data_IF_719479873272
#
_entry.id   IF_719479873272
#
_cell.length_a   1.000
_cell.length_b   1.000
_cell.length_c   1.000
_cell.angle_alpha   90.00
_cell.angle_beta   90.00
_cell.angle_gamma   90.00
#
_symmetry.space_group_name_H-M   'P 1'
#
loop_
_entity.id
_entity.type
_entity.pdbx_description
1 polymer ?
#
# COMPACT_ATOMS: atom_id res chain seq x y z
N UNK A 1 3.95 -102.54 30.64
CA UNK A 1 4.64 -102.30 28.81
C UNK A 1 6.17 -101.30 29.28
N UNK A 2 7.10 -101.87 29.40
CA UNK A 2 8.79 -101.53 29.53
C UNK A 2 8.43 -100.95 27.94
N UNK A 3 9.05 -99.70 27.90
CA UNK A 3 9.16 -98.67 26.73
C UNK A 3 10.82 -99.42 26.17
N UNK A 4 10.37 -99.75 24.79
CA UNK A 4 11.87 -100.17 24.25
C UNK A 4 12.95 -98.92 24.32
N UNK A 5 14.63 -99.47 24.78
CA UNK A 5 15.57 -98.70 24.86
C UNK A 5 15.14 -97.29 23.00
N UNK A 6 15.01 -97.96 22.16
CA UNK A 6 15.10 -96.82 21.02
C UNK A 6 13.50 -95.72 21.28
N UNK A 7 12.69 -96.12 21.88
CA UNK A 7 11.36 -95.43 22.44
C UNK A 7 12.30 -93.98 23.86
N UNK A 8 12.45 -94.51 23.94
CA UNK A 8 13.59 -93.73 25.37
C UNK A 8 14.12 -92.36 24.55
N UNK A 9 15.32 -93.02 23.73
CA UNK A 9 16.11 -92.38 23.22
C UNK A 9 15.26 -91.07 22.58
N UNK A 10 14.24 -92.01 21.74
CA UNK A 10 13.18 -90.66 20.54
C UNK A 10 12.47 -90.10 21.67
N UNK A 11 11.98 -89.86 23.03
CA UNK A 11 11.87 -89.23 23.77
C UNK A 11 12.96 -87.97 24.14
N UNK A 12 14.07 -88.44 24.66
CA UNK A 12 14.80 -88.15 25.08
C UNK A 12 15.10 -86.95 24.06
N UNK A 13 15.96 -87.13 22.80
CA UNK A 13 16.00 -86.88 21.49
C UNK A 13 15.11 -85.77 21.29
N UNK A 14 13.73 -85.98 21.46
CA UNK A 14 12.50 -84.85 21.56
C UNK A 14 12.54 -84.05 22.28
N UNK A 15 12.38 -84.25 23.70
CA UNK A 15 12.76 -82.80 24.65
C UNK A 15 14.06 -81.99 24.62
N UNK A 16 15.39 -82.73 23.80
CA UNK A 16 16.40 -81.80 23.97
C UNK A 16 16.09 -81.05 22.77
N UNK A 17 15.62 -81.04 21.46
CA UNK A 17 14.92 -80.69 20.23
C UNK A 17 13.75 -79.44 20.69
N UNK A 18 12.71 -80.12 21.51
CA UNK A 18 11.82 -78.81 22.11
C UNK A 18 12.44 -77.88 23.21
N UNK A 19 13.33 -78.41 24.21
CA UNK A 19 14.01 -77.39 24.83
C UNK A 19 14.97 -76.72 24.17
N UNK A 20 15.89 -76.50 23.54
CA UNK A 20 16.63 -75.76 22.44
C UNK A 20 15.85 -74.83 21.53
N UNK A 21 14.59 -75.41 20.88
CA UNK A 21 14.14 -74.71 20.39
C UNK A 21 13.35 -73.01 21.34
N UNK A 22 12.90 -73.92 22.15
CA UNK A 22 12.43 -73.01 23.31
C UNK A 22 13.76 -71.46 23.54
N UNK A 23 14.76 -72.07 23.77
CA UNK A 23 15.45 -71.42 23.89
C UNK A 23 16.40 -70.35 23.34
N UNK A 24 16.21 -70.78 21.72
CA UNK A 24 16.52 -70.14 20.76
C UNK A 24 15.50 -69.29 20.26
N UNK A 25 13.85 -69.62 20.37
CA UNK A 25 13.06 -68.38 20.47
C UNK A 25 13.25 -67.84 21.32
N UNK A 26 13.07 -67.37 23.08
CA UNK A 26 13.44 -67.08 23.81
C UNK A 26 14.41 -65.53 23.81
N UNK A 27 15.43 -66.10 23.10
CA UNK A 27 16.87 -65.42 22.72
C UNK A 27 16.61 -64.68 21.24
N UNK A 28 15.72 -65.58 20.33
CA UNK A 28 15.17 -64.14 18.97
C UNK A 28 14.19 -63.13 19.96
N UNK A 29 13.19 -63.61 20.75
CA UNK A 29 12.34 -62.55 20.99
C UNK A 29 13.66 -61.37 21.73
N UNK A 30 14.10 -61.94 22.26
CA UNK A 30 14.58 -61.08 23.72
C UNK A 30 15.67 -59.86 22.75
N UNK A 31 16.88 -60.54 21.29
CA UNK A 31 17.01 -59.68 20.35
C UNK A 31 16.18 -58.95 19.75
N UNK A 32 15.22 -59.22 19.49
CA UNK A 32 14.21 -58.49 18.74
C UNK A 32 13.56 -57.32 19.65
N UNK A 33 13.03 -57.55 21.23
CA UNK A 33 12.89 -56.60 21.81
C UNK A 33 14.14 -55.42 22.02
N UNK A 34 15.14 -56.11 22.22
CA UNK A 34 16.54 -55.15 22.27
C UNK A 34 16.14 -53.88 21.40
N UNK A 35 16.38 -54.63 19.70
CA UNK A 35 16.53 -54.22 18.46
C UNK A 35 15.08 -53.00 18.68
N UNK A 36 13.85 -53.12 18.60
CA UNK A 36 13.24 -52.37 18.54
C UNK A 36 12.82 -51.37 19.32
N UNK A 37 13.50 -51.67 20.91
CA UNK A 37 13.87 -50.94 22.04
C UNK A 37 14.87 -49.18 21.16
N UNK A 38 15.97 -50.36 20.36
CA UNK A 38 17.26 -49.42 20.36
C UNK A 38 16.54 -48.08 18.99
N UNK A 39 15.24 -48.80 17.95
CA UNK A 39 14.75 -47.93 17.12
C UNK A 39 13.95 -47.25 17.96
N UNK A 40 13.21 -47.31 18.68
CA UNK A 40 12.08 -46.43 19.41
C UNK A 40 13.29 -45.51 20.28
N UNK A 41 13.94 -45.89 20.95
CA UNK A 41 15.33 -44.60 21.44
C UNK A 41 15.87 -43.59 20.06
N UNK A 42 15.80 -44.68 18.89
CA UNK A 42 16.76 -43.53 18.42
C UNK A 42 15.69 -42.04 17.41
N UNK A 43 14.34 -43.26 17.08
CA UNK A 43 13.36 -42.48 16.74
C UNK A 43 13.01 -41.59 17.72
N UNK A 44 12.77 -41.27 18.79
CA UNK A 44 12.98 -40.33 19.95
C UNK A 44 14.22 -39.19 19.91
N UNK A 45 15.52 -39.31 19.84
CA UNK A 45 15.93 -38.52 19.70
C UNK A 45 16.41 -38.08 18.47
N UNK A 46 16.09 -38.06 17.21
CA UNK A 46 15.80 -38.24 16.09
C UNK A 46 14.83 -36.60 16.31
N UNK A 47 13.54 -36.88 16.72
CA UNK A 47 12.75 -35.88 17.29
C UNK A 47 12.80 -35.07 18.11
N UNK A 48 13.47 -35.07 19.19
CA UNK A 48 14.23 -34.44 20.50
C UNK A 48 14.89 -33.22 19.43
N UNK A 49 16.08 -33.92 18.51
CA UNK A 49 17.03 -33.00 17.78
C UNK A 49 16.33 -32.20 16.92
N UNK A 50 15.35 -32.72 15.99
CA UNK A 50 14.78 -31.75 15.03
C UNK A 50 13.80 -30.67 15.66
N UNK A 51 13.25 -31.21 16.82
CA UNK A 51 12.83 -29.97 18.11
C UNK A 51 13.63 -28.75 18.34
N UNK A 52 15.08 -29.31 18.77
CA UNK A 52 16.00 -28.12 18.74
C UNK A 52 16.53 -27.25 18.07
N UNK A 53 16.42 -28.24 16.85
CA UNK A 53 17.04 -27.48 15.43
C UNK A 53 15.75 -26.07 15.13
N UNK A 54 14.67 -26.95 15.28
CA UNK A 54 13.61 -25.92 15.03
C UNK A 54 13.48 -24.51 16.02
N UNK A 55 13.50 -24.69 17.51
CA UNK A 55 13.89 -24.29 18.15
C UNK A 55 14.95 -23.15 17.87
N UNK A 56 16.11 -23.78 17.63
CA UNK A 56 17.53 -22.89 17.67
C UNK A 56 16.65 -21.77 16.63
N UNK A 57 15.95 -21.94 15.25
CA UNK A 57 16.19 -21.29 14.23
C UNK A 57 15.13 -19.91 14.65
N UNK A 58 14.27 -20.57 15.16
CA UNK A 58 13.17 -19.59 16.21
C UNK A 58 13.87 -18.48 16.67
N UNK A 59 14.87 -18.77 17.67
CA UNK A 59 15.40 -18.13 18.60
C UNK A 59 16.80 -16.74 17.55
N UNK A 60 17.19 -17.83 16.30
CA UNK A 60 17.99 -16.79 15.63
C UNK A 60 17.20 -15.58 15.04
N UNK A 61 16.44 -16.18 14.21
CA UNK A 61 15.21 -15.45 13.56
C UNK A 61 14.68 -13.96 14.87
N UNK A 62 14.30 -14.85 15.92
CA UNK A 62 14.02 -13.40 17.07
C UNK A 62 15.10 -12.98 17.50
N UNK A 63 16.29 -13.29 17.34
CA UNK A 63 17.37 -12.57 18.04
C UNK A 63 17.52 -11.14 16.34
N UNK A 64 17.89 -11.87 15.41
CA UNK A 64 17.43 -10.97 13.83
C UNK A 64 16.93 -9.39 13.89
N UNK A 65 15.77 -10.20 14.23
CA UNK A 65 13.98 -9.31 14.39
C UNK A 65 14.78 -8.52 15.53
N UNK A 66 15.24 -8.82 16.73
CA UNK A 66 15.50 -7.56 17.60
C UNK A 66 17.02 -6.74 16.97
N UNK A 67 18.31 -7.61 15.92
CA UNK A 67 19.00 -6.53 15.92
C UNK A 67 18.36 -5.35 15.03
N UNK A 68 17.63 -5.73 14.13
CA UNK A 68 16.95 -5.20 13.14
C UNK A 68 16.20 -3.51 14.01
N UNK A 69 15.27 -4.00 15.12
CA UNK A 69 14.77 -3.63 15.62
C UNK A 69 16.10 -2.21 16.76
N UNK A 70 16.95 -2.23 16.98
CA UNK A 70 18.27 -1.37 17.47
C UNK A 70 19.13 -0.77 16.60
N UNK A 71 18.74 -0.83 15.37
CA UNK A 71 19.35 0.00 14.27
C UNK A 71 19.21 1.53 14.64
N UNK A 72 20.31 2.34 14.59
CA UNK A 72 20.15 4.17 15.32
C UNK A 72 19.55 4.58 14.31
N UNK A 73 18.29 5.65 14.79
CA UNK A 73 18.62 6.65 13.19
C UNK A 73 17.86 8.06 13.94
N UNK A 74 18.25 8.91 12.96
CA UNK A 74 18.33 10.37 13.22
C UNK A 74 17.42 10.56 13.57
N UNK A 75 16.81 11.48 14.46
CA UNK A 75 15.79 12.57 14.59
C UNK A 75 16.06 14.10 14.68
N UNK A 76 17.20 14.25 14.20
CA UNK A 76 17.68 15.35 14.29
C UNK A 76 16.85 16.59 13.14
N UNK A 77 16.97 15.98 11.87
CA UNK A 77 16.27 16.98 10.79
C UNK A 77 14.65 17.16 11.30
N UNK A 78 13.95 16.45 11.76
CA UNK A 78 12.99 16.71 11.84
C UNK A 78 12.43 17.87 13.31
N UNK A 79 12.97 17.31 14.35
CA UNK A 79 12.88 17.94 15.85
C UNK A 79 13.55 18.92 15.76
N UNK A 80 14.64 19.19 15.31
CA UNK A 80 16.03 20.30 15.36
C UNK A 80 16.02 21.54 14.39
N UNK A 81 15.98 20.59 12.76
CA UNK A 81 16.02 21.36 11.76
C UNK A 81 15.03 22.11 11.44
N UNK A 82 14.09 21.53 11.25
CA UNK A 82 13.11 21.64 10.27
C UNK A 82 11.75 22.60 11.42
N UNK A 83 11.55 21.99 12.56
CA UNK A 83 11.17 22.76 13.37
C UNK A 83 11.25 24.33 13.80
N UNK A 84 12.87 23.94 14.28
CA UNK A 84 13.57 25.53 14.84
C UNK A 84 14.05 26.33 13.70
N UNK A 85 14.47 25.96 12.46
CA UNK A 85 15.73 26.80 12.11
C UNK A 85 14.90 27.10 10.20
N UNK A 86 14.06 26.11 9.98
CA UNK A 86 13.67 26.70 8.65
C UNK A 86 12.73 27.31 8.42
N UNK A 87 13.11 27.78 6.75
CA UNK A 87 12.28 29.25 6.80
C UNK A 87 11.27 29.02 5.79
N UNK A 88 10.17 30.23 5.58
CA UNK A 88 8.88 29.75 4.36
C UNK A 88 9.60 29.25 3.55
N UNK A 89 10.65 29.85 2.60
CA UNK A 89 11.35 28.86 1.43
C UNK A 89 11.54 27.42 1.73
N UNK A 90 12.11 26.98 2.39
CA UNK A 90 12.11 26.09 2.73
C UNK A 90 11.50 24.77 3.27
N UNK A 91 10.38 25.42 3.43
CA UNK A 91 8.68 24.63 4.09
C UNK A 91 8.23 24.40 2.51
N UNK A 92 8.46 25.85 1.55
CA UNK A 92 7.86 25.09 0.55
C UNK A 92 8.81 24.47 -0.56
N UNK A 93 10.49 24.28 -0.41
CA UNK A 93 10.78 23.59 -1.39
C UNK A 93 10.78 22.21 -0.70
N UNK A 94 11.16 21.57 0.33
CA UNK A 94 10.66 20.22 1.15
C UNK A 94 9.31 20.14 1.24
N UNK A 95 8.45 20.61 1.60
CA UNK A 95 7.29 20.49 1.85
C UNK A 95 5.91 20.83 0.40
N UNK A 96 6.47 21.60 -0.30
CA UNK A 96 5.34 22.13 -1.35
C UNK A 96 3.99 22.58 -0.79
N UNK A 97 4.14 23.63 0.49
CA UNK A 97 3.01 24.10 1.26
C UNK A 97 4.22 24.88 2.27
N UNK A 98 3.04 26.48 2.72
CA UNK A 98 3.89 26.46 3.87
C UNK A 98 3.81 26.12 5.35
N UNK A 99 4.29 27.04 6.29
CA UNK A 99 4.40 26.37 7.26
C UNK A 99 2.66 26.65 7.90
N UNK A 100 2.12 28.02 7.50
CA UNK A 100 0.46 27.99 8.17
C UNK A 100 -0.35 26.80 7.81
N UNK A 101 0.06 26.66 6.02
CA UNK A 101 -1.13 25.31 5.38
C UNK A 101 -0.33 24.38 6.09
N UNK A 102 0.69 23.52 6.65
CA UNK A 102 0.89 22.59 7.11
C UNK A 102 0.44 22.22 8.38
N UNK A 103 0.38 23.69 8.80
CA UNK A 103 -0.50 23.57 10.58
C UNK A 103 -1.90 23.33 10.46
N UNK A 104 -2.15 24.02 9.22
CA UNK A 104 -4.12 23.89 8.79
C UNK A 104 -4.17 22.34 8.62
N UNK A 105 -3.09 21.79 7.43
CA UNK A 105 -3.75 20.58 6.99
C UNK A 105 -3.58 19.61 8.71
N UNK A 106 -2.76 19.56 9.62
CA UNK A 106 -2.61 18.96 10.50
C UNK A 106 -3.60 19.12 11.55
N UNK A 107 -4.24 20.31 11.88
CA UNK A 107 -5.48 20.08 12.32
C UNK A 107 -6.73 19.48 11.74
N UNK A 108 -7.05 19.65 10.85
CA UNK A 108 -8.20 19.52 9.99
C UNK A 108 -8.25 18.02 9.81
N UNK A 109 -6.83 17.30 9.29
CA UNK A 109 -6.62 15.63 9.71
C UNK A 109 -6.76 14.96 11.50
N UNK A 110 -6.64 16.01 12.43
CA UNK A 110 -5.99 14.99 13.54
C UNK A 110 -6.95 14.31 13.84
N UNK A 111 -8.11 14.62 13.79
CA UNK A 111 -9.06 13.18 14.37
C UNK A 111 -9.20 12.22 13.95
N UNK A 112 -8.86 12.08 12.63
CA UNK A 112 -8.88 10.84 11.65
C UNK A 112 -7.36 9.77 11.73
N UNK A 113 -6.13 11.10 12.07
CA UNK A 113 -4.73 10.41 11.89
C UNK A 113 -4.22 10.44 13.44
N UNK A 114 -4.75 10.15 14.57
CA UNK A 114 -4.91 10.13 16.24
C UNK A 114 -4.58 8.39 15.73
N UNK A 115 -3.57 7.72 16.63
CA UNK A 115 -3.51 6.37 17.03
C UNK A 115 -4.53 5.97 17.28
N UNK A 116 -5.38 4.76 16.86
CA UNK A 116 -6.53 4.30 17.78
C UNK A 116 -5.91 3.83 19.17
N UNK A 117 -6.55 3.82 20.06
CA UNK A 117 -6.52 3.40 21.76
C UNK A 117 -5.37 2.15 21.47
N UNK A 118 -5.99 0.88 21.39
CA UNK A 118 -5.37 -0.33 20.91
C UNK A 118 -4.04 -0.53 20.94
N UNK A 119 -3.59 0.30 20.17
CA UNK A 119 -2.04 0.60 19.63
C UNK A 119 -1.41 1.55 20.65
N UNK A 120 -1.43 2.40 21.64
CA UNK A 120 -0.47 3.29 21.85
C UNK A 120 0.52 2.80 22.71
N UNK A 121 0.40 1.41 22.77
CA UNK A 121 1.62 0.99 23.62
C UNK A 121 2.94 0.47 22.44
N UNK A 122 2.39 0.20 21.19
CA UNK A 122 3.48 -0.28 19.99
C UNK A 122 3.96 1.29 19.61
N UNK A 123 5.50 1.23 20.30
CA UNK A 123 6.82 2.01 20.01
C UNK A 123 7.29 1.87 18.54
N UNK A 124 6.39 1.36 17.45
CA UNK A 124 6.77 1.60 16.05
C UNK A 124 5.64 2.34 15.61
N UNK A 125 4.55 3.33 16.07
CA UNK A 125 3.83 3.97 15.97
C UNK A 125 3.67 5.44 16.34
N UNK A 126 3.73 6.42 15.37
CA UNK A 126 4.19 7.69 15.45
C UNK A 126 2.93 8.16 16.37
N UNK A 127 2.85 8.65 17.32
CA UNK A 127 1.77 9.02 17.86
C UNK A 127 1.54 10.87 17.43
N UNK A 128 2.17 11.24 17.05
CA UNK A 128 2.36 12.51 16.67
C UNK A 128 1.56 12.63 15.15
N UNK A 129 0.92 13.42 15.19
CA UNK A 129 0.24 13.77 13.85
C UNK A 129 0.99 14.48 13.02
N UNK A 130 1.32 15.53 13.59
CA UNK A 130 2.31 16.44 12.82
C UNK A 130 3.22 16.03 12.40
N UNK A 131 4.21 14.91 12.84
CA UNK A 131 5.22 14.19 12.08
C UNK A 131 4.70 13.47 10.71
N UNK A 132 3.26 12.70 11.03
CA UNK A 132 2.76 12.34 10.23
C UNK A 132 2.78 12.77 8.94
N UNK A 133 2.12 13.87 9.11
CA UNK A 133 1.74 14.40 8.24
C UNK A 133 2.82 15.29 7.61
N UNK A 134 3.74 15.84 7.81
CA UNK A 134 4.95 15.95 7.79
C UNK A 134 5.96 14.64 6.69
N UNK A 135 5.91 13.45 7.12
CA UNK A 135 6.10 12.49 7.03
C UNK A 135 5.67 11.95 5.47
N UNK A 136 4.23 12.65 5.45
CA UNK A 136 3.45 12.18 4.30
C UNK A 136 3.79 13.04 2.94
N UNK A 137 3.81 14.74 3.45
CA UNK A 137 3.68 15.85 2.23
C UNK A 137 5.01 15.60 1.94
N UNK A 138 6.35 15.76 2.72
CA UNK A 138 8.01 15.69 1.95
C UNK A 138 7.86 14.31 0.97
N UNK A 139 7.39 13.14 1.57
CA UNK A 139 7.02 11.81 0.82
C UNK A 139 6.59 12.82 -1.22
N UNK A 140 5.03 12.75 -0.83
CA UNK A 140 4.70 13.76 -1.76
C UNK A 140 5.78 14.73 -2.72
N UNK A 141 5.99 15.74 -1.86
CA UNK A 141 7.01 17.01 -2.73
C UNK A 141 8.12 16.12 -3.33
N UNK A 142 8.65 15.26 -2.43
CA UNK A 142 10.05 14.98 -3.19
C UNK A 142 10.20 13.73 -4.26
N UNK A 143 9.19 12.72 -4.19
CA UNK A 143 9.09 11.87 -4.50
C UNK A 143 10.10 10.26 -4.63
N UNK A 144 10.79 10.90 -3.45
CA UNK A 144 11.59 9.83 -3.09
C UNK A 144 11.27 8.31 -2.07
N UNK A 145 12.36 7.10 -2.53
CA UNK A 145 12.08 6.43 -2.29
C UNK A 145 11.70 6.48 -0.57
N UNK A 146 10.83 5.29 0.22
CA UNK A 146 10.52 5.44 0.95
C UNK A 146 11.38 4.82 2.28
N UNK A 147 12.66 4.30 1.83
CA UNK A 147 14.24 4.61 2.53
C UNK A 147 14.76 5.59 2.89
N UNK A 148 14.63 6.51 1.36
CA UNK A 148 15.48 7.99 1.91
C UNK A 148 14.62 8.93 2.75
N UNK A 149 12.84 8.84 2.67
CA UNK A 149 12.54 9.19 3.59
C UNK A 149 12.31 8.78 5.04
N UNK A 150 12.45 7.44 4.73
CA UNK A 150 12.46 7.02 6.24
C UNK A 150 13.91 7.25 7.20
N UNK A 151 14.79 7.52 6.54
CA UNK A 151 16.10 7.88 7.38
C UNK A 151 16.44 9.10 7.30
N UNK A 152 15.29 10.18 6.17
CA UNK A 152 15.45 11.43 7.14
C UNK A 152 14.77 11.61 8.24
N UNK A 153 13.48 11.27 8.49
CA UNK A 153 12.65 11.14 9.60
C UNK A 153 12.99 10.33 10.64
N UNK A 154 14.12 9.55 10.71
CA UNK A 154 14.36 8.27 11.44
C UNK A 154 13.04 7.18 11.87
N UNK A 155 12.88 6.71 10.86
CA UNK A 155 11.53 5.96 10.99
C UNK A 155 11.58 4.99 10.06
N UNK A 156 11.27 3.65 10.04
CA UNK A 156 11.52 2.33 9.20
C UNK A 156 10.57 2.81 8.10
N UNK A 157 10.85 2.31 7.00
CA UNK A 157 10.49 2.60 5.55
C UNK A 157 9.11 1.89 5.38
N UNK A 158 8.79 0.95 6.12
CA UNK A 158 7.40 0.14 6.05
C UNK A 158 6.06 1.19 6.86
N UNK A 159 6.67 2.15 7.87
CA UNK A 159 6.15 3.00 8.76
C UNK A 159 5.77 4.31 7.80
N UNK A 160 7.14 4.70 6.91
CA UNK A 160 6.56 5.53 5.68
C UNK A 160 5.54 5.14 5.14
N UNK A 161 5.35 4.15 4.55
CA UNK A 161 4.45 3.73 3.64
C UNK A 161 2.82 3.52 4.01
N UNK A 162 2.99 3.11 5.37
CA UNK A 162 1.36 3.36 6.31
C UNK A 162 1.41 4.50 6.44
N UNK A 163 1.64 5.51 6.63
CA UNK A 163 1.72 6.76 7.07
C UNK A 163 0.85 7.75 5.76
N UNK A 164 1.89 7.76 4.60
CA UNK A 164 1.68 8.24 2.93
C UNK A 164 -0.11 7.76 2.65
N UNK A 165 -0.24 6.36 3.10
CA UNK A 165 -1.32 5.50 2.15
C UNK A 165 -1.99 5.93 3.40
N UNK A 166 -2.01 5.91 4.64
CA UNK A 166 -3.29 6.80 5.55
C UNK A 166 -3.47 8.04 5.42
N UNK A 167 -2.32 8.84 5.21
CA UNK A 167 -2.51 10.30 4.91
C UNK A 167 -3.84 10.54 3.45
N UNK A 168 -3.19 9.65 2.69
CA UNK A 168 -3.64 9.80 1.33
C UNK A 168 -5.18 9.73 0.95
N UNK A 169 -5.39 8.55 2.23
CA UNK A 169 -6.42 8.10 2.04
C UNK A 169 -7.67 9.49 3.20
N UNK A 170 -7.21 9.42 3.96
CA UNK A 170 -8.02 10.40 4.84
C UNK A 170 -7.74 11.77 4.57
N UNK A 171 -7.26 12.44 3.70
CA UNK A 171 -7.26 13.67 2.76
C UNK A 171 -8.14 13.60 1.67
N UNK A 172 -8.32 12.32 0.82
CA UNK A 172 -9.75 12.15 0.12
C UNK A 172 -10.97 11.82 0.72
N UNK A 173 -10.77 11.15 1.76
CA UNK A 173 -12.17 11.25 2.81
C UNK A 173 -12.64 12.79 3.38
N UNK A 174 -11.61 13.76 3.95
CA UNK A 174 -11.78 14.92 4.71
C UNK A 174 -11.86 15.70 3.92
N UNK A 175 -11.03 16.34 2.83
CA UNK A 175 -10.30 17.31 2.42
C UNK A 175 -11.10 17.64 1.30
N UNK A 176 -10.87 16.19 0.37
CA UNK A 176 -11.46 16.47 -1.09
C UNK A 176 -13.14 17.02 -0.96
N UNK A 177 -13.87 16.36 -0.41
CA UNK A 177 -15.19 16.91 -0.45
C UNK A 177 -15.53 18.19 -0.26
N UNK A 178 -14.77 18.55 0.26
CA UNK A 178 -15.07 20.22 1.04
C UNK A 178 -14.17 21.26 0.00
N UNK A 179 -13.20 20.72 -0.65
CA UNK A 179 -12.77 21.44 -1.40
C UNK A 179 -12.87 21.18 -2.64
N UNK A 180 -12.90 20.36 -3.47
CA UNK A 180 -13.68 20.02 -5.00
C UNK A 180 -14.84 19.53 -4.56
N UNK A 181 -15.30 20.85 -5.21
CA UNK A 181 -17.15 20.78 -5.68
C UNK A 181 -17.39 21.06 -6.59
N UNK A 182 -18.59 20.72 -7.33
CA UNK A 182 -19.35 21.79 -8.18
C UNK A 182 -19.64 23.00 -7.73
N UNK A 183 -19.41 24.63 -8.33
CA UNK A 183 -19.83 25.46 -7.97
C UNK A 183 -21.06 25.65 -7.99
N UNK A 184 -21.76 26.69 -7.05
CA UNK A 184 -22.80 26.96 -6.89
C UNK A 184 -23.43 27.83 -7.84
N UNK A 185 -24.69 27.68 -8.53
CA UNK A 185 -24.85 28.93 -9.59
C UNK A 185 -24.58 30.63 -8.98
N UNK A 186 -24.67 30.70 -8.04
CA UNK A 186 -23.90 32.35 -8.01
C UNK A 186 -22.57 32.10 -8.22
N UNK A 187 -21.26 31.20 -7.85
CA UNK A 187 -20.24 31.11 -8.15
C UNK A 187 -20.04 30.96 -9.51
N UNK A 188 -20.82 30.02 -10.17
CA UNK A 188 -20.69 29.79 -11.70
C UNK A 188 -21.14 31.16 -12.61
N UNK A 189 -21.83 32.10 -11.91
CA UNK A 189 -22.25 32.96 -12.83
C UNK A 189 -20.81 34.23 -12.39
N UNK A 190 -20.16 34.01 -11.39
CA UNK A 190 -19.18 35.04 -11.40
C UNK A 190 -17.92 34.35 -12.69
N UNK A 191 -17.70 33.18 -12.12
CA UNK A 191 -16.95 31.94 -12.98
C UNK A 191 -16.97 32.09 -14.39
N UNK A 192 -18.31 32.46 -15.07
CA UNK A 192 -18.61 32.38 -16.58
C UNK A 192 -18.28 34.15 -16.78
N UNK A 193 -18.32 35.15 -15.74
CA UNK A 193 -18.02 36.55 -15.94
C UNK A 193 -16.26 36.53 -15.77
N UNK A 194 -15.88 36.13 -15.32
CA UNK A 194 -14.33 35.96 -15.41
C UNK A 194 -13.78 35.39 -16.97
N UNK A 195 -14.46 34.27 -17.26
CA UNK A 195 -13.79 33.68 -18.43
C UNK A 195 -14.37 34.62 -19.33
N UNK A 196 -15.65 35.32 -19.78
CA UNK A 196 -15.87 35.83 -20.66
C UNK A 196 -15.10 37.02 -20.71
N UNK A 197 -14.46 38.12 -20.31
CA UNK A 197 -13.54 39.16 -19.85
C UNK A 197 -12.37 38.82 -20.23
N UNK A 198 -12.01 37.35 -20.32
CA UNK A 198 -10.61 36.57 -20.94
C UNK A 198 -10.21 36.14 -22.10
N UNK A 199 -11.61 35.81 -22.38
CA UNK A 199 -11.84 34.60 -24.05
C UNK A 199 -12.80 35.06 -24.51
N UNK A 200 -13.60 36.07 -24.77
CA UNK A 200 -14.86 36.53 -24.99
C UNK A 200 -16.07 35.77 -25.29
N UNK A 201 -15.60 34.65 -24.79
CA UNK A 201 -16.79 33.64 -24.86
C UNK A 201 -17.88 33.53 -23.57
N UNK A 202 -18.90 33.34 -23.53
CA UNK A 202 -20.03 33.94 -22.48
C UNK A 202 -20.56 32.02 -22.24
N UNK A 203 -20.82 32.29 -20.93
CA UNK A 203 -21.19 30.94 -19.93
C UNK A 203 -20.49 29.90 -19.56
N UNK A 204 -19.02 29.92 -19.83
CA UNK A 204 -17.83 29.25 -19.55
C UNK A 204 -17.77 28.99 -18.03
N UNK A 205 -18.14 27.91 -17.09
CA UNK A 205 -17.75 27.58 -15.96
C UNK A 205 -16.20 26.71 -15.83
N UNK A 206 -15.82 26.12 -16.73
CA UNK A 206 -14.72 25.46 -16.64
C UNK A 206 -13.92 25.05 -17.58
N UNK A 207 -12.54 25.20 -17.55
CA UNK A 207 -11.77 24.13 -19.00
C UNK A 207 -11.80 22.95 -18.42
N UNK A 208 -11.63 21.69 -19.00
CA UNK A 208 -11.30 20.62 -18.63
C UNK A 208 -9.82 19.96 -19.78
N UNK A 209 -9.14 19.61 -18.95
CA UNK A 209 -7.39 18.79 -19.48
C UNK A 209 -8.02 17.39 -19.09
N UNK A 210 -6.77 16.50 -19.68
CA UNK A 210 -6.42 15.34 -19.19
C UNK A 210 -5.18 15.15 -19.34
N UNK A 211 -4.50 14.58 -18.02
CA UNK A 211 -2.93 14.13 -17.87
C UNK A 211 -2.68 12.90 -17.86
N UNK A 212 -2.28 12.05 -18.55
CA UNK A 212 -2.08 10.51 -18.19
C UNK A 212 -0.50 10.73 -17.28
N UNK A 213 -0.80 9.70 -16.14
CA UNK A 213 -0.14 9.81 -15.01
C UNK A 213 0.59 8.24 -15.54
N UNK A 214 1.76 8.05 -15.38
CA UNK A 214 2.80 6.68 -15.58
C UNK A 214 1.97 6.00 -14.12
N UNK A 215 2.17 4.75 -14.63
CA UNK A 215 1.69 3.74 -13.75
C UNK A 215 2.43 2.49 -14.43
N UNK A 216 2.69 1.76 -13.28
CA UNK A 216 2.62 0.15 -13.65
C UNK A 216 1.45 -0.56 -13.53
N UNK A 217 1.30 -1.03 -14.76
CA UNK A 217 0.33 -2.16 -14.89
C UNK A 217 0.16 -2.95 -14.54
N UNK A 218 -1.06 -4.00 -14.33
CA UNK A 218 -0.96 -5.56 -13.90
C UNK A 218 -0.27 -6.08 -15.12
N UNK A 219 -0.21 -7.03 -15.10
CA UNK A 219 0.27 -8.51 -15.93
C UNK A 219 -0.68 -8.88 -17.10
N UNK A 220 -1.81 -8.75 -16.46
CA UNK A 220 -2.69 -8.89 -16.77
C UNK A 220 -3.74 -7.79 -17.61
N UNK A 221 -4.29 -7.28 -19.20
CA UNK A 221 -4.62 -5.98 -19.13
C UNK A 221 -4.03 -5.19 -19.44
N UNK A 222 -2.52 -5.29 -19.30
CA UNK A 222 -1.37 -4.45 -19.77
C UNK A 222 -1.74 -3.39 -20.85
N UNK A 223 -2.42 -4.21 -22.33
CA UNK A 223 -2.58 -3.13 -23.58
C UNK A 223 -3.07 -1.86 -22.96
N UNK A 224 -4.08 -2.18 -22.18
CA UNK A 224 -5.40 -1.12 -21.18
C UNK A 224 -4.81 0.56 -20.90
N UNK A 225 -3.41 -0.03 -20.32
CA UNK A 225 -2.70 1.31 -20.32
C UNK A 225 -1.66 1.99 -20.92
N UNK A 226 -1.42 0.85 -22.11
CA UNK A 226 -0.98 1.85 -23.23
C UNK A 226 -1.31 3.05 -24.09
N UNK A 227 -1.10 4.59 -23.81
CA UNK A 227 -1.46 5.39 -24.52
C UNK A 227 -1.08 5.47 -25.51
N UNK A 228 -1.61 6.38 -26.28
CA UNK A 228 -1.05 6.84 -27.88
C UNK A 228 0.01 7.09 -27.95
N UNK A 229 1.22 7.28 -27.06
CA UNK A 229 2.75 7.15 -26.79
C UNK A 229 3.32 6.12 -26.69
N UNK A 230 2.70 5.16 -26.45
CA UNK A 230 3.07 3.85 -26.17
C UNK A 230 3.94 4.08 -25.03
N UNK A 231 3.48 4.15 -24.04
CA UNK A 231 3.97 3.97 -22.13
C UNK A 231 2.68 3.98 -21.66
N UNK A 232 2.80 3.01 -20.05
CA UNK A 232 1.46 2.67 -19.90
C UNK A 232 1.30 3.66 -18.53
N UNK A 233 -0.28 4.17 -18.46
CA UNK A 233 -0.76 5.10 -17.72
C UNK A 233 -2.30 5.49 -17.34
N UNK A 234 -2.60 5.70 -16.62
CA UNK A 234 -3.51 6.42 -16.03
C UNK A 234 -4.39 7.46 -16.09
N UNK A 235 -5.33 7.75 -17.08
CA UNK A 235 -5.80 9.86 -17.54
C UNK A 235 -6.65 10.25 -16.20
N UNK A 236 -5.72 11.34 -15.33
CA UNK A 236 -6.61 12.16 -14.41
C UNK A 236 -6.68 13.01 -15.53
N UNK A 237 -8.55 13.58 -14.96
CA UNK A 237 -9.55 14.20 -15.91
C UNK A 237 -9.66 15.28 -14.72
N UNK A 238 -9.38 16.49 -15.10
CA UNK A 238 -9.17 17.71 -14.03
C UNK A 238 -10.48 19.15 -14.70
N UNK A 239 -11.46 19.56 -14.32
CA UNK A 239 -11.88 20.75 -14.38
C UNK A 239 -11.73 21.57 -13.14
N UNK A 240 -10.63 22.91 -14.11
CA UNK A 240 -10.71 24.19 -13.52
C UNK A 240 -11.76 25.25 -12.97
N UNK A 241 -11.66 25.84 -12.81
CA UNK A 241 -12.01 27.64 -12.84
C UNK A 241 -11.47 28.27 -13.45
N UNK A 242 -12.28 29.75 -13.57
CA UNK A 242 -10.90 31.31 -14.23
C UNK A 242 -10.08 31.20 -13.22
N UNK A 243 -9.82 31.38 -11.91
CA UNK A 243 -8.96 31.14 -10.91
C UNK A 243 -8.37 29.73 -10.86
N UNK A 244 -7.73 29.24 -11.57
CA UNK A 244 -7.23 27.79 -11.65
C UNK A 244 -7.62 26.77 -10.71
N UNK A 245 -8.46 27.33 -10.08
CA UNK A 245 -9.09 26.16 -8.98
C UNK A 245 -9.64 24.97 -9.35
N UNK A 246 -9.46 23.77 -9.20
CA UNK A 246 -10.12 22.51 -9.45
C UNK A 246 -11.32 22.31 -8.48
N UNK A 247 -12.86 22.27 -9.85
CA UNK A 247 -13.64 22.19 -8.96
C UNK A 247 -14.52 20.62 -9.10
N UNK A 248 -13.24 20.06 -10.19
CA UNK A 248 -13.82 18.32 -10.11
C UNK A 248 -12.09 17.92 -10.72
N UNK A 249 -12.34 16.44 -10.14
CA UNK A 249 -11.10 15.78 -10.44
C UNK A 249 -11.57 14.39 -10.97
N UNK A 250 -11.47 13.70 -11.90
CA UNK A 250 -11.80 12.31 -12.46
C UNK A 250 -10.11 11.47 -12.51
N UNK A 251 -10.22 10.31 -12.01
CA UNK A 251 -8.56 9.24 -12.17
C UNK A 251 -9.49 7.88 -12.11
N UNK A 252 -9.75 7.41 -13.33
CA UNK A 252 -10.26 6.12 -13.27
C UNK A 252 -10.14 5.42 -14.46
N UNK A 253 -9.98 5.70 -15.86
CA UNK A 253 -9.70 5.59 -17.12
C UNK A 253 -8.20 5.14 -16.95
N UNK A 254 -7.89 3.76 -18.11
CA UNK A 254 -7.02 3.48 -18.12
C UNK A 254 -6.07 4.35 -19.33
N UNK A 255 -4.75 4.35 -19.79
CA UNK A 255 -4.42 5.03 -20.34
C UNK A 255 -4.64 5.04 -21.98
N UNK A 256 -4.85 4.20 -22.34
CA UNK A 256 -5.89 3.62 -24.33
C UNK A 256 -7.00 3.89 -24.27
N UNK A 257 -7.86 4.70 -22.90
CA UNK A 257 -9.22 4.98 -23.33
C UNK A 257 -8.75 6.46 -24.14
N UNK A 258 -10.14 6.48 -25.15
CA UNK A 258 -10.41 7.74 -26.15
C UNK A 258 -10.64 8.32 -25.05
N UNK A 259 -10.55 9.88 -25.39
CA UNK A 259 -10.66 11.60 -24.31
C UNK A 259 -12.69 11.60 -24.40
N UNK A 260 -13.00 11.31 -25.77
CA UNK A 260 -14.57 10.82 -25.82
C UNK A 260 -15.52 10.05 -24.79
N UNK A 261 -14.75 9.00 -24.63
CA UNK A 261 -14.92 7.98 -23.31
C UNK A 261 -14.88 8.32 -22.38
N UNK A 262 -13.91 9.18 -21.78
CA UNK A 262 -13.53 9.30 -20.63
C UNK A 262 -14.18 10.83 -20.00
N UNK A 263 -14.31 11.93 -20.95
CA UNK A 263 -15.76 12.78 -21.14
C UNK A 263 -16.95 12.34 -20.44
N UNK A 264 -17.13 11.34 -21.32
CA UNK A 264 -18.44 10.63 -21.14
C UNK A 264 -18.52 10.20 -19.74
N UNK A 265 -17.90 9.17 -19.33
CA UNK A 265 -17.69 8.60 -18.19
C UNK A 265 -17.62 9.45 -16.60
N UNK A 266 -16.76 10.69 -17.16
CA UNK A 266 -16.87 11.58 -15.66
C UNK A 266 -18.09 12.25 -15.94
N UNK A 267 -18.96 12.44 -17.04
CA UNK A 267 -20.01 12.90 -16.84
C UNK A 267 -21.32 12.46 -16.41
N UNK A 268 -21.37 10.74 -16.55
CA UNK A 268 -21.82 10.02 -15.56
C UNK A 268 -21.77 9.72 -14.10
N UNK A 269 -20.64 9.95 -13.78
CA UNK A 269 -20.54 10.14 -12.57
C UNK A 269 -21.36 11.41 -11.41
N UNK A 270 -21.22 11.33 -10.18
CA UNK A 270 -22.09 12.47 -9.79
C UNK A 270 -21.38 13.90 -9.64
N UNK A 271 -20.78 13.87 -10.48
CA UNK A 271 -19.96 15.03 -10.67
C UNK A 271 -19.31 15.98 -11.58
N UNK A 272 -20.43 15.71 -12.58
CA UNK A 272 -20.96 16.70 -13.44
C UNK A 272 -22.26 17.14 -13.23
N UNK A 273 -22.83 18.39 -13.28
CA UNK A 273 -24.12 17.88 -13.19
C UNK A 273 -25.12 18.38 -14.78
N UNK A 274 -26.12 17.68 -14.45
CA UNK A 274 -27.36 17.19 -15.49
C UNK A 274 -27.46 18.46 -16.17
N UNK A 275 -26.80 19.26 -17.74
CA UNK A 275 -26.90 20.06 -18.22
C UNK A 275 -26.09 21.37 -18.78
N UNK A 276 -25.16 19.87 -19.31
CA UNK A 276 -23.81 20.85 -20.17
C UNK A 276 -24.70 19.88 -21.84
N UNK A 277 -25.37 20.94 -22.35
CA UNK A 277 -25.87 20.93 -23.68
C UNK A 277 -24.11 21.16 -24.90
N UNK A 278 -23.74 21.51 -24.29
CA UNK A 278 -22.81 21.36 -25.54
C UNK A 278 -21.57 21.66 -25.13
N UNK A 279 -20.49 20.38 -25.56
CA UNK A 279 -19.09 20.86 -25.78
C UNK A 279 -18.88 21.05 -26.94
N UNK A 280 -18.28 22.41 -26.80
CA UNK A 280 -17.61 23.02 -28.36
C UNK A 280 -16.07 22.89 -28.25
N UNK A 281 -15.48 22.08 -29.14
CA UNK A 281 -14.00 21.74 -29.10
C UNK A 281 -13.43 23.50 -29.67
N UNK A 282 -13.40 24.53 -28.66
CA UNK A 282 -12.57 25.37 -29.26
C UNK A 282 -10.62 25.22 -29.09
N UNK A 283 -10.44 25.26 -30.70
CA UNK A 283 -8.90 24.98 -30.93
C UNK A 283 -8.37 26.50 -30.83
N UNK A 284 -7.84 27.14 -29.63
CA UNK A 284 -7.12 28.09 -29.31
C UNK A 284 -5.40 27.96 -29.79
N UNK A 285 -5.36 28.63 -30.93
CA UNK A 285 -3.92 28.79 -31.15
C UNK A 285 -2.91 29.71 -30.47
N UNK A 286 -2.25 29.43 -29.40
CA UNK A 286 -1.99 30.45 -28.56
C UNK A 286 -0.01 30.09 -28.30
N UNK A 287 0.81 30.64 -28.96
CA UNK A 287 1.87 30.49 -28.98
C UNK A 287 2.92 29.55 -29.87
N UNK A 288 2.32 28.88 -30.65
CA UNK A 288 3.05 27.62 -31.82
C UNK A 288 2.51 26.46 -31.10
N UNK A 289 1.81 26.10 -30.05
CA UNK A 289 1.47 24.83 -30.14
C UNK A 289 0.02 24.61 -30.05
N UNK A 290 -0.87 24.23 -30.35
CA UNK A 290 -2.13 23.02 -30.56
C UNK A 290 -2.26 23.10 -28.93
N UNK A 291 -3.31 23.28 -27.95
CA UNK A 291 -3.74 23.05 -26.74
C UNK A 291 -5.48 22.83 -27.06
N UNK A 292 -6.01 21.50 -27.29
CA UNK A 292 -7.29 21.72 -27.28
C UNK A 292 -7.95 21.31 -26.30
N UNK A 293 -8.61 22.50 -25.55
CA UNK A 293 -10.09 22.59 -24.41
C UNK A 293 -10.47 22.08 -24.40
N UNK A 294 -11.55 21.28 -23.77
CA UNK A 294 -12.90 21.25 -23.88
C UNK A 294 -13.12 21.89 -23.27
N UNK A 295 -14.00 22.93 -23.57
CA UNK A 295 -15.38 23.99 -22.29
C UNK A 295 -16.19 23.75 -22.08
N UNK A 296 -16.60 23.63 -20.87
CA UNK A 296 -17.77 23.59 -20.50
C UNK A 296 -18.77 24.82 -20.36
N UNK A 297 -19.95 24.76 -21.07
CA UNK A 297 -20.67 25.67 -21.04
C UNK A 297 -21.94 25.24 -20.62
N UNK A 298 -22.52 26.36 -19.49
CA UNK A 298 -23.51 26.02 -18.60
C UNK A 298 -24.67 25.96 -19.74
N UNK A 299 -25.96 25.50 -19.19
CA UNK A 299 -26.83 25.23 -20.18
C UNK A 299 -28.35 26.02 -19.57
N UNK A 300 -28.43 26.83 -18.91
CA UNK A 300 -29.41 28.06 -18.17
C UNK A 300 -29.23 29.16 -18.49
N UNK A 301 -29.39 29.81 -19.28
CA UNK A 301 -29.94 30.81 -19.39
C UNK A 301 -30.73 30.65 -20.67
N UNK A 302 -32.16 30.81 -20.92
CA UNK A 302 -33.29 30.96 -22.03
C UNK A 302 -34.75 31.20 -20.85
#
# INVERSE_FOLDING_TARGET
MKLSKKEIAIISAMYFMCASSIVLNATLILMEWKRRKRERNCMKMQLLTHQLLVNKALIENLKKRKRSKNKKRSYEWWENIVKKEFSEKDWLENFRVGKDSFRFIVEELKEELKPKENFLNNARIISCVEKKVAVALFYLASVCEYRVVGHTFGIHKSTVHNIVHEFVNVGIKVLLPQYIKIPSEAEAIEIASYFERSTHLPNIIGAIDETHIPVRPPTEGHRDFINRKGWASIILQGVVDSKYRFWNICIKNPGSTHDASVLAGSAKGKYLPIGVKKSVTLTYLIYKYIYTYVILFFSGFN
#
